data_IF_458338492877
#
_entry.id   IF_458338492877
#
_cell.length_a   1.000
_cell.length_b   1.000
_cell.length_c   1.000
_cell.angle_alpha   90.00
_cell.angle_beta   90.00
_cell.angle_gamma   90.00
#
_symmetry.space_group_name_H-M   'P 1'
#
loop_
_entity.id
_entity.type
_entity.pdbx_description
1 polymer ?
#
# COMPACT_ATOMS: atom_id res chain seq x y z
N UNK A 1 32.43 72.94 13.63
CA UNK A 1 31.41 72.79 13.44
C UNK A 1 31.16 71.85 12.08
N UNK A 2 31.19 70.72 12.32
CA UNK A 2 30.53 69.73 10.86
C UNK A 2 31.51 68.69 11.08
N UNK A 3 31.08 67.69 12.11
CA UNK A 3 31.46 66.13 12.55
C UNK A 3 30.67 65.41 13.30
N UNK A 4 29.22 65.62 12.43
CA UNK A 4 28.28 64.90 13.30
C UNK A 4 26.81 64.26 12.22
N UNK A 5 27.21 64.26 11.23
CA UNK A 5 25.95 64.00 10.37
C UNK A 5 26.13 62.97 9.31
N UNK A 6 27.18 61.86 9.41
CA UNK A 6 27.10 60.55 8.42
C UNK A 6 27.68 59.11 8.79
N UNK A 7 27.48 59.25 10.21
CA UNK A 7 27.70 58.16 11.03
C UNK A 7 26.16 57.01 10.96
N UNK A 8 25.12 57.46 10.44
CA UNK A 8 24.13 56.90 10.49
C UNK A 8 23.38 56.28 9.45
N UNK A 9 23.70 56.13 8.38
CA UNK A 9 23.63 55.15 7.49
C UNK A 9 24.35 53.51 6.92
N UNK A 10 25.29 53.27 8.04
CA UNK A 10 25.74 52.52 7.76
C UNK A 10 25.15 50.76 9.05
N UNK A 11 24.08 51.29 9.63
CA UNK A 11 23.51 50.36 10.22
C UNK A 11 21.90 49.83 9.87
N UNK A 12 21.86 49.53 8.64
CA UNK A 12 20.24 48.79 8.55
C UNK A 12 20.88 47.93 7.26
N UNK A 13 21.35 47.24 6.78
CA UNK A 13 21.60 45.97 6.28
C UNK A 13 21.63 44.54 6.54
N UNK A 14 21.71 44.31 7.76
CA UNK A 14 22.25 43.40 8.61
C UNK A 14 21.25 42.74 9.38
N UNK A 15 20.39 43.13 8.81
CA UNK A 15 18.89 42.33 9.66
C UNK A 15 17.98 41.88 8.35
N UNK A 16 17.45 40.38 7.80
CA UNK A 16 17.46 39.32 8.23
C UNK A 16 18.32 38.20 7.52
N UNK A 17 19.31 37.77 7.85
CA UNK A 17 19.68 36.35 8.00
C UNK A 17 18.83 35.32 9.13
N UNK A 18 17.95 35.41 9.70
CA UNK A 18 17.87 34.55 10.59
C UNK A 18 16.60 33.50 10.01
N UNK A 19 18.05 32.73 9.90
CA UNK A 19 17.06 30.95 9.17
C UNK A 19 15.71 30.52 10.26
N UNK A 20 14.67 30.81 9.77
CA UNK A 20 13.23 30.37 9.95
C UNK A 20 13.79 28.59 9.26
N UNK A 21 14.26 27.54 9.78
CA UNK A 21 13.69 26.13 9.71
C UNK A 21 12.77 25.67 10.60
N UNK A 22 11.97 25.95 9.26
CA UNK A 22 10.50 25.42 9.11
C UNK A 22 10.71 25.27 7.60
N UNK A 23 10.95 24.64 7.03
CA UNK A 23 10.85 23.97 5.29
C UNK A 23 9.07 23.43 5.39
N UNK A 24 7.96 24.70 6.04
CA UNK A 24 7.08 24.14 5.31
C UNK A 24 7.03 24.79 3.80
N UNK A 25 6.92 24.68 2.83
CA UNK A 25 6.77 24.76 1.60
C UNK A 25 5.08 25.20 1.22
N UNK A 26 4.69 26.36 1.39
CA UNK A 26 3.31 27.38 1.38
C UNK A 26 3.44 26.97 -0.07
N UNK A 27 1.86 26.30 -0.40
CA UNK A 27 1.55 26.08 -1.84
C UNK A 27 -0.12 26.37 -1.06
N UNK A 28 -0.60 26.95 -2.70
CA UNK A 28 -1.98 26.93 -2.92
C UNK A 28 -2.67 26.17 -3.66
N UNK A 29 -1.85 25.48 -4.58
CA UNK A 29 -2.07 24.61 -5.42
C UNK A 29 -1.22 23.48 -5.46
N UNK A 30 -1.43 22.29 -6.21
CA UNK A 30 -0.76 21.01 -5.97
C UNK A 30 0.88 21.37 -7.26
N UNK A 31 0.61 22.34 -7.75
CA UNK A 31 1.53 22.49 -9.37
C UNK A 31 2.52 23.60 -8.95
N UNK A 32 2.45 23.73 -7.14
CA UNK A 32 3.70 24.89 -6.80
C UNK A 32 4.69 23.53 -5.42
N UNK A 33 4.54 22.23 -5.56
CA UNK A 33 4.87 21.25 -4.56
C UNK A 33 6.24 20.58 -5.31
N UNK A 34 6.16 20.65 -7.13
CA UNK A 34 7.22 19.57 -7.09
C UNK A 34 6.58 18.32 -7.62
N UNK A 35 7.31 17.49 -8.47
CA UNK A 35 7.06 16.13 -8.41
C UNK A 35 7.25 15.26 -7.46
N UNK A 36 5.75 14.17 -7.51
CA UNK A 36 5.28 13.30 -6.42
C UNK A 36 4.89 14.46 -4.63
N UNK A 37 4.60 15.52 -4.85
CA UNK A 37 3.96 15.99 -3.85
C UNK A 37 2.86 16.83 -4.10
N UNK A 38 2.10 16.94 -3.31
CA UNK A 38 0.57 17.89 -3.17
C UNK A 38 0.56 18.83 -2.18
N UNK A 39 -0.65 19.14 -2.61
CA UNK A 39 -0.39 20.86 -1.78
C UNK A 39 -1.58 20.32 -0.41
N UNK A 40 -1.41 19.53 0.52
CA UNK A 40 -2.22 18.92 1.30
C UNK A 40 -2.57 19.88 2.46
N UNK A 41 -4.18 20.39 2.10
CA UNK A 41 -5.08 21.40 2.58
C UNK A 41 -5.36 22.53 1.92
N UNK A 42 -4.22 22.71 0.95
CA UNK A 42 -4.09 23.84 0.48
C UNK A 42 -3.00 24.89 0.81
N UNK A 43 -2.31 24.49 1.65
CA UNK A 43 -1.30 25.16 2.74
C UNK A 43 0.21 24.05 3.11
N UNK A 44 0.52 23.48 2.39
CA UNK A 44 1.93 22.53 2.95
C UNK A 44 1.72 21.43 1.70
N UNK A 45 3.18 21.87 1.14
CA UNK A 45 3.47 20.16 0.31
C UNK A 45 3.79 19.63 1.33
N UNK A 46 2.99 18.52 0.84
CA UNK A 46 3.64 16.91 1.10
C UNK A 46 3.45 15.87 0.14
N UNK A 47 4.86 14.66 0.65
CA UNK A 47 4.68 14.00 -0.41
C UNK A 47 3.59 13.60 -0.83
N UNK A 48 3.39 12.56 -1.98
CA UNK A 48 2.40 12.02 -2.90
C UNK A 48 2.34 10.52 -1.53
N UNK A 49 1.18 10.00 -1.97
CA UNK A 49 0.80 8.94 -1.81
C UNK A 49 1.46 7.65 -2.00
N UNK A 50 2.44 6.97 -1.16
CA UNK A 50 3.17 6.12 -1.77
C UNK A 50 2.71 5.01 -2.24
N UNK A 51 3.12 3.60 -3.17
CA UNK A 51 2.33 2.37 -3.11
C UNK A 51 2.15 2.07 -2.14
N UNK A 52 0.82 1.01 -2.07
CA UNK A 52 -0.06 0.66 -0.92
C UNK A 52 -0.52 1.41 0.15
N UNK A 53 -0.16 2.15 0.53
CA UNK A 53 -0.66 3.43 1.26
C UNK A 53 -2.24 3.81 1.08
N UNK A 54 -2.80 3.63 1.82
CA UNK A 54 -4.31 4.07 2.09
C UNK A 54 -4.92 5.33 1.17
N UNK A 55 -5.71 5.16 0.61
CA UNK A 55 -6.49 6.47 -0.49
C UNK A 55 -7.30 6.90 0.29
N UNK A 56 -8.13 6.51 1.29
CA UNK A 56 -9.56 6.97 1.56
C UNK A 56 -9.89 8.24 1.38
N UNK A 57 -8.83 9.09 1.88
CA UNK A 57 -9.40 10.39 2.23
C UNK A 57 -8.57 11.63 1.13
N UNK A 58 -8.63 10.98 -0.06
CA UNK A 58 -7.82 11.60 -1.20
C UNK A 58 -9.03 12.83 -1.54
N UNK A 59 -9.76 12.42 -1.82
CA UNK A 59 -10.88 13.74 -2.10
C UNK A 59 -11.12 14.93 -0.89
N UNK A 60 -10.12 14.95 0.13
CA UNK A 60 -10.68 15.90 1.71
C UNK A 60 -9.17 16.20 1.27
N UNK A 61 -8.13 15.28 1.37
CA UNK A 61 -6.51 16.21 1.95
C UNK A 61 -6.00 16.84 0.39
N UNK A 62 -6.53 16.87 -1.26
CA UNK A 62 -6.03 16.78 -2.01
C UNK A 62 -4.80 16.12 -2.18
N UNK A 63 -4.53 15.16 -1.60
CA UNK A 63 -2.99 14.02 -1.59
C UNK A 63 -3.62 12.90 -2.22
N UNK A 64 -3.45 13.31 -3.73
CA UNK A 64 -3.42 11.71 -4.44
C UNK A 64 -2.51 10.59 -4.24
N UNK A 65 -2.19 9.76 -4.86
CA UNK A 65 -1.20 8.65 -5.25
C UNK A 65 0.02 9.21 -6.00
N UNK A 66 0.80 8.85 -5.76
CA UNK A 66 1.99 9.22 -5.96
C UNK A 66 2.28 9.02 -7.63
N UNK A 67 3.18 9.63 -8.88
CA UNK A 67 2.62 9.26 -10.01
C UNK A 67 3.15 7.54 -10.34
N UNK A 68 2.08 7.46 -11.51
CA UNK A 68 2.01 6.30 -11.98
C UNK A 68 1.82 5.04 -11.40
N UNK A 69 0.81 5.70 -10.04
CA UNK A 69 -0.20 4.81 -9.00
C UNK A 69 -1.47 5.75 -8.94
N UNK A 70 -2.25 4.86 -9.00
CA UNK A 70 -4.09 4.43 -8.61
C UNK A 70 -4.34 4.44 -7.60
N UNK A 71 -5.72 4.98 -7.21
CA UNK A 71 -6.18 4.65 -5.84
C UNK A 71 -7.02 3.78 -6.32
N UNK A 72 -6.78 2.20 -5.92
CA UNK A 72 -8.00 1.25 -6.23
C UNK A 72 -8.41 0.81 -5.24
N UNK A 73 -9.53 -0.08 -5.37
CA UNK A 73 -9.74 -1.11 -3.91
C UNK A 73 -9.62 -2.26 -4.72
N UNK A 74 -8.68 -2.58 -3.61
CA UNK A 74 -7.47 -3.82 -3.32
C UNK A 74 -8.53 -4.88 -2.70
N UNK A 75 -9.25 -4.22 -1.33
CA UNK A 75 -9.76 -5.49 -0.79
C UNK A 75 -11.70 -4.90 -0.07
N UNK A 76 -12.07 -5.83 -0.12
CA UNK A 76 -13.94 -6.16 0.36
C UNK A 76 -13.57 -6.67 2.11
N UNK A 77 -13.93 -6.01 2.83
CA UNK A 77 -14.76 -6.66 3.81
C UNK A 77 -15.74 -6.80 4.89
N UNK A 78 -16.56 -7.72 5.25
CA UNK A 78 -17.57 -7.77 5.83
C UNK A 78 -17.50 -7.80 7.14
N UNK A 79 -18.04 -6.87 8.01
CA UNK A 79 -17.53 -6.51 9.67
C UNK A 79 -18.67 -6.34 9.97
N UNK A 80 -19.67 -7.26 10.68
CA UNK A 80 -21.16 -7.09 10.86
C UNK A 80 -21.93 -6.45 10.21
N UNK A 81 -22.33 -6.95 9.15
CA UNK A 81 -22.80 -6.89 8.14
C UNK A 81 -22.50 -5.54 7.52
N UNK A 82 -21.65 -4.91 7.84
CA UNK A 82 -21.33 -3.53 6.78
C UNK A 82 -20.30 -3.77 6.16
N UNK A 83 -20.23 -3.55 4.66
CA UNK A 83 -19.11 -3.85 3.57
C UNK A 83 -18.10 -2.79 4.05
N UNK A 84 -16.80 -2.87 4.21
CA UNK A 84 -15.75 -2.32 4.10
C UNK A 84 -14.33 -1.97 3.06
N UNK A 85 -14.51 -1.40 1.66
CA UNK A 85 -13.61 -1.72 0.91
C UNK A 85 -12.28 -0.84 1.16
N UNK A 86 -11.55 -1.70 1.33
CA UNK A 86 -9.74 -1.02 1.29
C UNK A 86 -9.44 -0.34 0.11
N UNK A 87 -9.10 1.19 0.06
CA UNK A 87 -8.57 1.50 -1.55
C UNK A 87 -7.07 1.60 -0.65
N UNK A 88 -6.28 1.00 -1.69
CA UNK A 88 -4.72 1.82 -2.05
C UNK A 88 -4.09 1.98 -2.72
N UNK A 89 -3.02 2.98 -3.07
CA UNK A 89 -2.34 3.30 -3.99
C UNK A 89 -1.31 2.16 -4.79
N UNK A 90 -2.18 1.83 -6.08
CA UNK A 90 -1.65 0.40 -7.08
C UNK A 90 -1.20 0.71 -8.06
N UNK A 91 -0.22 0.36 -8.50
CA UNK A 91 0.65 0.92 -9.95
C UNK A 91 -0.43 0.43 -10.99
N UNK A 92 -0.52 1.44 -12.18
CA UNK A 92 -1.75 1.51 -12.89
C UNK A 92 -1.49 0.18 -14.12
N UNK A 93 -0.22 -0.40 -14.16
CA UNK A 93 -0.39 -1.28 -15.31
C UNK A 93 -0.75 -2.42 -15.28
N UNK A 94 -1.05 -3.10 -13.58
CA UNK A 94 -1.31 -3.91 -12.77
C UNK A 94 -3.23 -4.38 -13.02
N UNK A 95 -3.84 -4.75 -13.90
CA UNK A 95 -5.09 -5.77 -13.84
C UNK A 95 -5.19 -6.55 -12.63
N UNK A 96 -5.52 -6.33 -11.76
CA UNK A 96 -6.45 -7.35 -10.44
C UNK A 96 -7.45 -7.85 -10.33
N UNK A 97 -8.09 -8.91 -9.77
CA UNK A 97 -8.99 -9.71 -9.04
C UNK A 97 -9.20 -9.03 -8.19
N UNK A 98 -10.66 -8.10 -7.27
CA UNK A 98 -10.66 -7.65 -5.98
C UNK A 98 -10.78 -8.89 -5.29
N UNK A 99 -9.94 -8.87 -4.09
CA UNK A 99 -10.30 -9.78 -3.26
C UNK A 99 -11.39 -9.70 -2.25
N UNK A 100 -12.57 -10.62 -2.44
CA UNK A 100 -13.39 -10.62 -1.61
C UNK A 100 -13.24 -11.32 -0.57
N UNK A 101 -13.59 -11.11 0.71
CA UNK A 101 -12.85 -12.07 2.02
C UNK A 101 -14.61 -12.08 2.80
N UNK A 102 -15.18 -13.32 2.36
CA UNK A 102 -16.71 -13.67 2.85
C UNK A 102 -16.75 -14.77 4.05
N UNK A 103 -17.35 -14.73 4.92
CA UNK A 103 -17.01 -15.68 6.34
C UNK A 103 -17.08 -16.84 5.42
N UNK A 104 -18.23 -16.83 4.38
CA UNK A 104 -18.46 -18.09 3.45
C UNK A 104 -17.21 -18.65 2.57
N UNK A 105 -16.30 -17.74 2.37
CA UNK A 105 -14.66 -18.25 1.56
C UNK A 105 -13.77 -19.05 2.51
N UNK A 106 -13.92 -18.92 3.55
CA UNK A 106 -13.22 -19.98 4.05
C UNK A 106 -13.80 -21.66 4.61
N UNK A 107 -14.92 -21.64 4.20
CA UNK A 107 -15.72 -22.95 3.87
C UNK A 107 -15.71 -22.79 1.75
N UNK A 108 -15.81 -22.09 1.29
CA UNK A 108 -16.13 -22.41 -0.29
C UNK A 108 -14.05 -22.96 -1.13
N UNK A 109 -13.40 -22.32 -0.16
CA UNK A 109 -11.72 -23.18 -0.72
C UNK A 109 -11.71 -24.09 -0.50
N UNK A 110 -12.50 -25.30 0.05
CA UNK A 110 -12.26 -26.54 0.31
C UNK A 110 -13.33 -26.86 -0.57
N UNK A 111 -14.01 -26.07 -1.62
CA UNK A 111 -15.60 -26.88 -2.62
C UNK A 111 -15.43 -26.32 -4.05
N UNK A 112 -14.30 -25.33 -4.19
CA UNK A 112 -14.18 -24.85 -5.48
C UNK A 112 -13.14 -25.86 -6.45
N UNK A 113 -13.76 -27.16 -6.59
CA UNK A 113 -13.48 -28.22 -7.24
C UNK A 113 -14.10 -28.38 -8.39
N UNK A 114 -14.46 -27.68 -9.01
CA UNK A 114 -15.62 -27.30 -10.24
C UNK A 114 -15.34 -26.22 -11.45
N UNK A 115 -14.56 -25.94 -12.25
CA UNK A 115 -14.75 -26.05 -13.23
C UNK A 115 -13.94 -26.26 -14.41
N UNK A 116 -13.79 -27.45 -15.15
CA UNK A 116 -13.60 -28.06 -16.26
C UNK A 116 -12.94 -26.80 -17.45
N UNK A 117 -11.29 -27.90 -16.93
CA UNK A 117 -10.60 -28.25 -18.31
C UNK A 117 -9.67 -29.18 -18.23
N UNK A 118 -9.55 -30.46 -18.90
CA UNK A 118 -8.22 -31.24 -19.07
C UNK A 118 -8.17 -31.94 -17.73
N UNK A 119 -8.21 -33.09 -17.72
CA UNK A 119 -8.06 -34.68 -17.38
C UNK A 119 -6.77 -34.52 -16.26
N UNK A 120 -6.61 -34.76 -15.38
CA UNK A 120 -5.69 -35.88 -14.92
C UNK A 120 -4.15 -35.65 -14.82
N UNK A 121 -4.09 -34.11 -13.17
CA UNK A 121 -2.48 -34.26 -12.80
C UNK A 121 -2.99 -33.88 -11.40
N UNK A 122 -3.27 -34.29 -10.68
CA UNK A 122 -2.78 -33.75 -9.49
C UNK A 122 -1.71 -34.44 -9.00
N UNK A 123 -0.77 -33.32 -9.37
CA UNK A 123 0.24 -32.96 -9.14
C UNK A 123 1.10 -33.69 -7.88
N UNK A 124 1.04 -34.81 -7.00
CA UNK A 124 1.58 -35.16 -5.87
C UNK A 124 2.71 -34.60 -5.60
N UNK A 125 3.29 -34.85 -4.72
CA UNK A 125 4.49 -33.89 -3.82
C UNK A 125 4.39 -34.60 -2.86
N UNK A 126 5.65 -34.79 -2.38
CA UNK A 126 6.44 -35.34 -1.08
C UNK A 126 6.88 -34.15 -0.14
N UNK A 127 7.67 -33.11 -1.31
CA UNK A 127 8.65 -32.36 -0.95
C UNK A 127 8.54 -30.82 -1.96
N UNK A 128 8.47 -29.77 -1.76
CA UNK A 128 8.40 -28.69 -2.36
C UNK A 128 9.05 -28.63 -3.78
N UNK A 129 10.31 -29.63 -3.60
CA UNK A 129 11.29 -29.13 -5.40
C UNK A 129 9.92 -30.43 -6.28
N UNK A 130 8.94 -31.24 -5.82
CA UNK A 130 8.16 -31.56 -6.94
C UNK A 130 7.34 -30.97 -7.90
N UNK A 131 6.83 -30.28 -7.22
CA UNK A 131 5.73 -29.30 -7.71
C UNK A 131 6.05 -27.96 -8.80
N UNK A 132 7.37 -27.96 -9.23
CA UNK A 132 7.87 -26.95 -10.04
C UNK A 132 8.09 -25.10 -9.54
N UNK A 133 9.01 -24.35 -10.24
CA UNK A 133 8.63 -23.25 -9.79
C UNK A 133 7.12 -22.45 -9.37
N UNK A 134 7.02 -21.76 -8.34
CA UNK A 134 5.91 -20.90 -8.36
C UNK A 134 5.09 -22.02 -7.50
N UNK A 135 5.06 -22.92 -7.21
CA UNK A 135 4.15 -24.15 -6.33
C UNK A 135 4.69 -24.56 -5.36
N UNK A 136 3.84 -24.96 -4.02
CA UNK A 136 4.23 -25.12 -3.17
C UNK A 136 3.63 -26.83 -2.89
N UNK A 137 4.27 -27.84 -1.86
CA UNK A 137 3.69 -28.86 -1.65
C UNK A 137 2.64 -28.98 -0.29
N UNK A 138 1.82 -28.78 -0.68
CA UNK A 138 0.37 -29.18 0.66
C UNK A 138 0.33 -30.12 1.02
N UNK A 139 -0.16 -29.85 2.44
CA UNK A 139 -0.11 -30.88 3.41
C UNK A 139 0.64 -32.96 2.58
N UNK A 140 1.98 -32.64 2.32
CA UNK A 140 3.05 -33.27 1.96
C UNK A 140 2.27 -33.97 0.76
N UNK A 141 1.56 -33.97 -0.40
CA UNK A 141 0.53 -34.48 -1.61
C UNK A 141 -0.15 -33.98 -2.27
N UNK A 142 -0.22 -32.52 -2.58
CA UNK A 142 -0.77 -31.78 -3.51
C UNK A 142 0.18 -30.79 -3.66
N UNK A 143 0.59 -30.21 -4.99
CA UNK A 143 0.98 -29.24 -5.07
C UNK A 143 0.23 -27.92 -6.16
N UNK A 144 0.10 -27.02 -5.28
CA UNK A 144 -0.76 -26.00 -5.39
C UNK A 144 0.16 -24.51 -5.45
N UNK A 145 -0.40 -23.80 -6.25
CA UNK A 145 0.29 -22.28 -6.72
C UNK A 145 0.95 -21.74 -4.88
N UNK A 146 1.85 -21.04 -5.44
CA UNK A 146 2.30 -20.03 -4.47
C UNK A 146 1.51 -18.43 -4.25
N UNK A 147 0.82 -18.07 -3.34
CA UNK A 147 0.51 -16.53 -3.45
C UNK A 147 1.18 -15.37 -4.38
N UNK A 148 0.89 -15.10 -5.23
CA UNK A 148 0.87 -13.91 -5.84
C UNK A 148 1.22 -12.44 -5.80
N UNK A 149 2.02 -11.86 -6.29
CA UNK A 149 2.60 -10.61 -5.70
C UNK A 149 1.26 -9.75 -5.52
N UNK A 150 1.27 -8.88 -4.51
CA UNK A 150 0.28 -7.98 -3.96
C UNK A 150 -0.91 -9.13 -2.88
N UNK A 151 -0.78 -10.40 -3.22
CA UNK A 151 -2.22 -10.84 -2.52
C UNK A 151 -2.01 -11.17 -1.32
N UNK A 152 -2.66 -11.50 0.09
CA UNK A 152 -2.93 -11.86 1.39
C UNK A 152 -2.02 -12.73 1.53
N UNK A 153 -0.89 -13.14 1.89
CA UNK A 153 -0.43 -13.46 2.74
C UNK A 153 -0.46 -13.92 4.49
N UNK A 154 -1.75 -13.66 5.18
CA UNK A 154 -2.22 -13.55 6.28
C UNK A 154 -2.79 -14.82 6.99
N UNK A 155 -3.06 -15.28 5.99
CA UNK A 155 -3.12 -17.17 5.76
C UNK A 155 -2.07 -18.57 5.56
N UNK A 156 -1.34 -17.49 5.38
CA UNK A 156 0.29 -18.77 5.55
C UNK A 156 0.02 -19.68 5.80
N UNK A 157 -0.18 -19.81 7.21
CA UNK A 157 0.14 -20.37 8.18
C UNK A 157 -1.25 -21.90 8.19
N UNK A 158 -2.47 -21.18 7.65
CA UNK A 158 -3.21 -22.34 7.44
C UNK A 158 -3.00 -23.27 6.51
N UNK A 159 -2.91 -22.44 5.26
CA UNK A 159 -2.61 -23.81 3.77
C UNK A 159 -0.94 -23.83 4.01
N UNK A 160 -0.65 -23.28 4.53
CA UNK A 160 0.98 -24.24 4.72
C UNK A 160 1.79 -23.44 3.30
N UNK A 161 1.44 -22.89 2.27
CA UNK A 161 1.87 -22.43 0.91
C UNK A 161 2.25 -20.99 1.43
N UNK A 162 3.72 -20.69 0.65
CA UNK A 162 4.19 -19.05 1.03
C UNK A 162 3.55 -18.31 0.08
N UNK A 163 4.26 -17.12 -0.47
CA UNK A 163 4.71 -15.91 -1.37
C UNK A 163 5.36 -17.11 -2.61
N UNK A 164 4.70 -16.79 -3.84
CA UNK A 164 5.50 -16.74 -4.73
C UNK A 164 7.23 -16.62 -4.99
N UNK A 165 8.15 -17.78 -6.06
CA UNK A 165 9.55 -17.44 -5.02
C UNK A 165 10.11 -16.03 -5.96
N UNK A 166 10.71 -15.48 -4.49
CA UNK A 166 11.48 -14.24 -4.58
C UNK A 166 10.13 -13.17 -4.47
N UNK A 167 9.16 -13.08 -3.85
CA UNK A 167 8.22 -12.57 -2.72
C UNK A 167 8.48 -13.02 -1.20
N UNK A 168 8.12 -12.24 -0.52
CA UNK A 168 8.23 -12.45 0.84
C UNK A 168 6.60 -11.55 1.10
N UNK A 169 6.26 -12.21 2.46
CA UNK A 169 4.86 -11.65 3.09
C UNK A 169 5.35 -10.54 4.06
N UNK A 170 5.06 -9.59 3.81
CA UNK A 170 5.35 -8.07 4.86
C UNK A 170 4.08 -7.38 4.87
N UNK A 171 4.26 -6.54 6.16
CA UNK A 171 3.44 -5.49 6.67
C UNK A 171 3.01 -4.62 5.15
N UNK A 172 2.35 -4.46 4.42
CA UNK A 172 2.48 -3.20 3.85
C UNK A 172 1.89 -2.19 4.29
N UNK A 173 0.11 -2.06 4.99
CA UNK A 173 -0.54 -1.50 5.33
C UNK A 173 -0.98 -1.75 6.84
N UNK A 174 -1.78 -0.59 7.52
CA UNK A 174 -2.53 -1.16 8.95
C UNK A 174 -3.42 0.00 8.67
N UNK A 175 -4.74 -1.40 8.73
CA UNK A 175 -6.35 -0.30 8.88
C UNK A 175 -6.74 -0.63 10.18
N UNK A 176 -7.14 0.60 10.36
CA UNK A 176 -7.98 0.62 11.89
C UNK A 176 -9.26 0.44 11.40
N UNK A 177 -10.26 -0.20 12.69
CA UNK A 177 -11.75 -0.47 12.69
C UNK A 177 -11.75 0.46 13.21
N UNK A 178 -12.66 1.73 12.57
CA UNK A 178 -13.42 2.54 13.30
C UNK A 178 -14.11 2.20 14.39
N UNK A 179 -14.97 1.35 14.68
CA UNK A 179 -15.91 1.01 15.80
C UNK A 179 -15.07 0.37 16.56
N UNK A 180 -14.02 -0.56 16.90
CA UNK A 180 -13.38 -0.93 17.94
C UNK A 180 -12.18 -0.25 18.46
N UNK A 181 -11.60 0.70 17.57
CA UNK A 181 -10.01 1.52 17.36
C UNK A 181 -8.92 -0.07 17.11
N UNK A 182 -9.28 -0.90 16.78
CA UNK A 182 -8.48 -2.08 16.59
C UNK A 182 -7.40 -1.86 14.98
N UNK A 183 -5.71 -1.96 15.57
CA UNK A 183 -5.36 -1.87 14.12
C UNK A 183 -5.15 -3.32 13.33
N UNK A 184 -5.38 -3.27 12.20
CA UNK A 184 -5.31 -4.70 11.49
C UNK A 184 -4.26 -4.94 10.41
N UNK A 185 -3.05 -5.11 11.01
CA UNK A 185 -1.51 -5.10 9.86
C UNK A 185 -2.37 -5.95 8.30
N UNK A 186 -2.49 -5.05 7.40
CA UNK A 186 -2.74 -6.30 5.83
C UNK A 186 -1.06 -6.38 5.40
N UNK A 187 -0.87 -7.96 5.54
CA UNK A 187 0.08 -8.80 5.20
C UNK A 187 -0.26 -9.62 3.67
N UNK A 188 1.10 -9.06 2.99
CA UNK A 188 1.02 -8.79 1.61
C UNK A 188 2.54 -9.81 0.53
N UNK A 189 2.17 -10.51 -0.15
CA UNK A 189 3.23 -11.15 -1.03
C UNK A 189 4.24 -9.87 -1.76
N UNK A 190 5.17 -9.25 -1.15
CA UNK A 190 5.95 -8.08 -2.15
C UNK A 190 7.10 -8.62 -2.41
N UNK A 191 7.51 -7.66 -3.62
CA UNK A 191 9.24 -8.25 -3.85
C UNK A 191 10.39 -7.41 -2.67
N UNK A 192 10.81 -8.50 -2.00
CA UNK A 192 12.43 -8.09 -1.12
C UNK A 192 12.87 -6.76 -1.32
N UNK A 193 12.49 -5.83 -0.33
CA UNK A 193 13.41 -4.37 -0.54
C UNK A 193 15.06 -4.51 -0.68
#
# INVERSE_FOLDING_TARGET
MKFLLVAFCMVAAVAASRQRRFLINRCSSEAECGPNKCCLFNRICSPKLPQYSTCHLSGITQCSCADGLECRVTKEFTVLGQKLSLRQCMPIAQKREVEQIEDEDLKEMMRQQDDNDKRFLIDTCKTESDCGGNRCCVLNKFCMKKIPKDMTCYLSHKHKCGCQDGLECRVTTTITIPIVDVKIPVRQCVSPA
#
